data_IF_611774256850
#
_entry.id   IF_611774256850
#
_cell.length_a   1.000
_cell.length_b   1.000
_cell.length_c   1.000
_cell.angle_alpha   90.00
_cell.angle_beta   90.00
_cell.angle_gamma   90.00
#
_symmetry.space_group_name_H-M   'P 1'
#
loop_
_entity.id
_entity.type
_entity.pdbx_description
1 polymer ?
#
# COMPACT_ATOMS: atom_id res chain seq x y z
N UNK A 1 -33.42 30.83 56.53
CA UNK A 1 -33.49 30.82 54.94
C UNK A 1 -31.79 31.17 54.60
N UNK A 2 -31.13 29.88 53.84
CA UNK A 2 -30.06 29.94 53.58
C UNK A 2 -30.85 30.75 52.04
N UNK A 3 -29.88 31.94 51.92
CA UNK A 3 -30.03 33.02 50.28
C UNK A 3 -29.15 31.84 49.70
N UNK A 4 -29.85 31.39 48.71
CA UNK A 4 -29.21 31.08 47.29
C UNK A 4 -28.53 32.18 46.18
N UNK A 5 -26.97 32.23 47.29
CA UNK A 5 -26.55 33.03 45.68
C UNK A 5 -26.45 32.54 44.47
N UNK A 6 -26.86 33.28 43.47
CA UNK A 6 -27.07 33.22 41.80
C UNK A 6 -25.75 33.45 41.11
N UNK A 7 -25.56 32.88 39.83
CA UNK A 7 -24.08 33.21 39.47
C UNK A 7 -24.53 34.72 38.81
N UNK A 8 -23.38 35.58 39.07
CA UNK A 8 -22.53 36.53 38.59
C UNK A 8 -22.76 36.35 36.84
N UNK A 9 -22.97 37.43 35.47
CA UNK A 9 -23.11 37.26 34.38
C UNK A 9 -21.70 36.89 34.10
N UNK A 10 -20.74 37.97 35.07
CA UNK A 10 -19.08 37.49 34.57
C UNK A 10 -18.67 36.38 34.95
N UNK A 11 -19.21 35.44 35.85
CA UNK A 11 -18.81 33.88 35.74
C UNK A 11 -19.40 33.25 35.02
N UNK A 12 -20.90 33.31 34.17
CA UNK A 12 -21.20 32.61 33.08
C UNK A 12 -20.29 32.99 31.68
N UNK A 13 -20.04 33.80 31.60
CA UNK A 13 -19.12 34.47 30.53
C UNK A 13 -17.88 33.51 30.57
N UNK A 14 -16.98 34.08 32.02
CA UNK A 14 -15.85 33.55 32.06
C UNK A 14 -16.14 31.62 32.16
N UNK A 15 -16.90 31.00 32.52
CA UNK A 15 -17.18 29.85 31.83
C UNK A 15 -17.66 29.38 30.55
N UNK A 16 -18.27 29.86 29.82
CA UNK A 16 -18.23 29.96 28.10
C UNK A 16 -17.07 29.99 27.25
N UNK A 17 -16.30 31.06 28.03
CA UNK A 17 -14.94 31.32 27.32
C UNK A 17 -14.17 30.16 27.69
N UNK A 18 -13.92 29.18 28.54
CA UNK A 18 -12.69 28.52 29.31
C UNK A 18 -13.89 27.29 28.18
N UNK A 19 -15.09 27.17 28.45
CA UNK A 19 -15.96 25.85 27.66
C UNK A 19 -15.55 25.64 26.14
N UNK A 20 -15.57 27.25 25.36
CA UNK A 20 -15.29 27.11 23.94
C UNK A 20 -13.57 27.09 23.77
N UNK A 21 -12.85 27.36 24.32
CA UNK A 21 -11.13 26.83 24.51
C UNK A 21 -11.18 25.27 24.18
N UNK A 22 -11.93 24.77 25.52
CA UNK A 22 -11.74 23.12 25.67
C UNK A 22 -11.76 22.35 24.30
N UNK A 23 -13.27 23.07 24.05
CA UNK A 23 -13.73 22.80 22.55
C UNK A 23 -13.26 22.30 21.66
N UNK A 24 -12.32 23.74 20.98
CA UNK A 24 -11.73 23.82 20.14
C UNK A 24 -10.15 22.90 20.38
N UNK A 25 -9.79 22.49 21.25
CA UNK A 25 -8.74 21.46 21.83
C UNK A 25 -9.33 20.15 21.30
N UNK A 26 -10.50 20.03 21.90
CA UNK A 26 -11.06 18.32 21.93
C UNK A 26 -11.12 18.25 19.91
N UNK A 27 -11.77 19.53 19.36
CA UNK A 27 -12.32 19.31 18.11
C UNK A 27 -10.98 19.01 17.28
N UNK A 28 -9.35 19.43 17.60
CA UNK A 28 -8.19 19.56 16.67
C UNK A 28 -8.00 17.93 16.86
N UNK A 29 -7.91 17.47 18.06
CA UNK A 29 -7.97 15.96 18.48
C UNK A 29 -7.97 14.93 18.26
N UNK A 30 -9.52 15.42 17.84
CA UNK A 30 -10.64 14.13 17.36
C UNK A 30 -9.99 14.37 15.65
N UNK A 31 -10.08 15.61 14.99
CA UNK A 31 -9.62 15.49 13.80
C UNK A 31 -8.49 14.75 13.51
N UNK A 32 -7.16 14.93 14.11
CA UNK A 32 -6.34 14.09 14.06
C UNK A 32 -6.05 13.00 14.24
N UNK A 33 -7.28 11.81 15.19
CA UNK A 33 -7.27 11.10 15.40
C UNK A 33 -7.98 9.97 14.19
N UNK A 34 -8.83 10.90 13.50
CA UNK A 34 -9.70 10.85 11.98
C UNK A 34 -9.02 10.48 10.92
N UNK A 35 -7.52 11.26 11.21
CA UNK A 35 -6.77 11.35 10.09
C UNK A 35 -5.30 10.22 10.19
N UNK A 36 -5.32 9.48 11.47
CA UNK A 36 -4.40 8.81 11.96
C UNK A 36 -5.36 7.62 11.47
N UNK A 37 -6.07 6.93 11.87
CA UNK A 37 -6.99 5.84 11.61
C UNK A 37 -7.00 6.13 10.20
N UNK A 38 -6.94 6.60 9.43
CA UNK A 38 -7.91 6.62 7.87
C UNK A 38 -6.48 6.11 7.19
N UNK A 39 -5.43 6.68 7.69
CA UNK A 39 -3.68 6.47 7.22
C UNK A 39 -3.40 5.49 7.71
N UNK A 40 -3.64 4.38 8.88
CA UNK A 40 -3.42 3.17 9.22
C UNK A 40 -4.31 1.87 8.25
N UNK A 41 -5.75 2.33 8.19
CA UNK A 41 -5.93 1.87 7.30
C UNK A 41 -5.76 1.48 5.39
N UNK A 42 -5.29 2.62 5.21
CA UNK A 42 -4.79 2.45 4.11
C UNK A 42 -3.52 1.77 3.74
N UNK A 43 -2.20 2.15 4.67
CA UNK A 43 -1.52 1.16 4.73
C UNK A 43 -1.73 -0.20 5.26
N UNK A 44 -2.86 -0.69 6.42
CA UNK A 44 -3.50 -1.88 6.28
C UNK A 44 -3.25 -2.23 4.63
N UNK A 45 -4.38 -1.73 3.94
CA UNK A 45 -4.99 -2.24 2.48
C UNK A 45 -3.51 -2.49 1.98
N UNK A 46 -2.63 -1.54 1.67
CA UNK A 46 -1.28 -1.86 0.91
C UNK A 46 -0.88 -3.33 1.59
N UNK A 47 -0.72 -3.15 2.73
CA UNK A 47 -0.03 -4.76 3.27
C UNK A 47 -0.44 -5.59 3.05
N UNK A 48 -1.65 -6.03 3.04
CA UNK A 48 -2.44 -7.20 2.48
C UNK A 48 -2.60 -6.90 1.02
N UNK A 49 -2.51 -6.73 0.15
CA UNK A 49 -2.00 -6.18 -1.27
C UNK A 49 -0.61 -6.73 -1.70
N UNK A 50 0.02 -6.64 -0.99
CA UNK A 50 1.66 -7.27 -1.11
C UNK A 50 2.07 -8.04 -0.24
N UNK A 51 0.89 -8.67 0.63
CA UNK A 51 0.88 -9.94 1.11
C UNK A 51 0.43 -10.64 0.07
N UNK A 52 -0.95 -10.63 -0.10
CA UNK A 52 -1.46 -11.51 -1.36
C UNK A 52 -0.84 -11.90 -2.30
N UNK A 53 -0.30 -10.92 -2.82
CA UNK A 53 0.70 -11.07 -4.29
C UNK A 53 2.05 -12.15 -3.81
N UNK A 54 2.41 -12.21 -3.07
CA UNK A 54 3.08 -13.28 -2.36
C UNK A 54 3.28 -14.14 -2.04
N UNK A 55 1.80 -14.15 -1.02
CA UNK A 55 1.14 -15.89 -1.18
C UNK A 55 0.55 -16.58 -2.17
N UNK A 56 0.03 -15.84 -3.14
CA UNK A 56 -0.39 -15.94 -4.49
C UNK A 56 1.09 -16.98 -5.27
N UNK A 57 2.41 -16.18 -5.20
CA UNK A 57 3.76 -16.44 -5.61
C UNK A 57 4.14 -17.71 -5.35
N UNK A 58 3.93 -17.86 -3.94
CA UNK A 58 4.12 -18.87 -3.20
C UNK A 58 3.33 -19.92 -3.29
N UNK A 59 2.21 -20.18 -3.71
CA UNK A 59 0.97 -21.24 -3.61
C UNK A 59 1.89 -21.77 -5.26
N UNK A 60 2.07 -21.30 -5.59
CA UNK A 60 2.21 -21.51 -7.39
C UNK A 60 3.45 -20.84 -7.91
N UNK A 61 4.62 -21.31 -7.93
CA UNK A 61 6.36 -20.86 -8.10
C UNK A 61 6.60 -20.68 -9.98
N UNK A 62 6.63 -19.51 -10.39
CA UNK A 62 7.02 -19.47 -11.50
C UNK A 62 8.18 -20.88 -12.05
N UNK A 63 7.20 -21.73 -13.50
CA UNK A 63 8.15 -22.55 -13.95
C UNK A 63 8.39 -22.00 -15.37
N UNK A 64 9.51 -21.71 -15.66
CA UNK A 64 10.19 -21.34 -16.56
C UNK A 64 10.11 -22.69 -17.88
N UNK A 65 9.18 -22.25 -18.90
CA UNK A 65 8.53 -23.62 -19.75
C UNK A 65 10.65 -24.30 -20.39
N UNK A 66 10.00 -25.02 -20.84
CA UNK A 66 11.42 -26.05 -21.71
C UNK A 66 11.53 -24.58 -23.08
N UNK A 67 13.13 -24.59 -22.60
CA UNK A 67 13.84 -23.42 -23.81
C UNK A 67 13.50 -22.06 -23.72
N UNK A 68 13.02 -21.55 -22.59
CA UNK A 68 12.82 -20.48 -22.37
C UNK A 68 14.03 -20.15 -21.03
N UNK A 69 14.48 -18.72 -21.20
CA UNK A 69 15.07 -18.29 -20.17
C UNK A 69 15.05 -17.75 -19.44
N UNK A 70 15.16 -17.98 -17.97
CA UNK A 70 14.79 -17.81 -16.83
C UNK A 70 14.79 -16.48 -16.61
N UNK A 71 15.92 -15.94 -17.07
CA UNK A 71 15.90 -14.20 -16.93
C UNK A 71 15.02 -13.07 -17.72
N UNK A 72 14.29 -14.24 -18.46
CA UNK A 72 13.21 -13.55 -19.86
C UNK A 72 11.87 -12.71 -19.05
N UNK A 73 11.91 -13.21 -17.74
CA UNK A 73 10.31 -12.01 -16.70
C UNK A 73 11.33 -11.35 -15.88
N UNK A 74 12.90 -11.13 -15.81
CA UNK A 74 13.18 -9.78 -15.25
C UNK A 74 13.17 -8.85 -15.83
N UNK A 75 12.45 -7.77 -14.99
CA UNK A 75 11.81 -6.48 -15.13
C UNK A 75 11.30 -5.63 -14.05
N UNK A 76 11.23 -5.09 -14.21
CA UNK A 76 10.13 -4.06 -13.38
C UNK A 76 8.97 -3.62 -13.66
N UNK A 77 7.71 -3.82 -13.11
CA UNK A 77 6.16 -4.03 -13.50
C UNK A 77 5.75 -3.11 -12.26
N UNK A 78 4.60 -2.12 -12.75
CA UNK A 78 3.85 -1.53 -12.25
C UNK A 78 2.36 -2.17 -12.47
N UNK A 79 1.48 -2.29 -11.72
CA UNK A 79 0.14 -2.42 -11.61
C UNK A 79 -1.06 -1.49 -10.72
N UNK A 80 -1.77 -1.03 -11.21
CA UNK A 80 -2.97 -0.74 -10.72
C UNK A 80 -3.93 -1.56 -10.17
N UNK A 81 -4.00 -1.35 -8.87
CA UNK A 81 -5.23 -2.50 -7.85
C UNK A 81 -6.70 -1.87 -7.46
N UNK A 82 -7.69 -2.51 -7.80
CA UNK A 82 -8.68 -1.75 -7.42
C UNK A 82 -9.26 -3.04 -6.41
N UNK A 83 -8.88 -4.39 -7.17
CA UNK A 83 -9.43 -5.44 -6.29
C UNK A 83 -7.99 -6.40 -6.35
N UNK A 84 -8.72 -7.87 -5.91
CA UNK A 84 -7.44 -9.12 -5.84
C UNK A 84 -7.46 -9.46 -7.54
N UNK A 85 -8.57 -9.48 -8.18
CA UNK A 85 -8.32 -9.87 -9.21
C UNK A 85 -7.27 -9.27 -10.06
N UNK A 86 -6.84 -8.46 -10.11
CA UNK A 86 -5.19 -7.24 -10.75
C UNK A 86 -3.96 -8.04 -10.32
N UNK A 87 -4.14 -8.59 -8.95
CA UNK A 87 -2.85 -9.28 -8.28
C UNK A 87 -2.74 -10.20 -8.87
N UNK A 88 -3.89 -10.98 -8.86
CA UNK A 88 -4.04 -12.30 -9.66
C UNK A 88 -3.53 -12.53 -10.68
N UNK A 89 -4.23 -11.38 -12.07
CA UNK A 89 -3.60 -11.35 -13.17
C UNK A 89 -2.63 -11.45 -13.55
N UNK A 90 -1.85 -10.20 -12.77
CA UNK A 90 -0.61 -10.10 -12.96
C UNK A 90 0.12 -11.12 -12.53
N UNK A 91 -0.19 -12.13 -11.11
CA UNK A 91 0.66 -13.20 -10.54
C UNK A 91 0.90 -14.32 -11.91
N UNK A 92 -0.60 -14.86 -12.11
CA UNK A 92 -0.95 -15.41 -12.99
C UNK A 92 0.09 -15.42 -14.34
N UNK A 93 0.24 -14.07 -14.93
CA UNK A 93 1.14 -13.72 -16.30
C UNK A 93 2.78 -13.75 -15.78
N UNK A 94 2.97 -13.90 -13.84
CA UNK A 94 4.03 -14.02 -13.88
C UNK A 94 5.09 -15.43 -13.86
N UNK A 95 3.51 -16.21 -13.18
CA UNK A 95 3.91 -17.52 -12.83
C UNK A 95 3.94 -18.70 -14.01
N UNK A 96 3.15 -18.14 -15.00
CA UNK A 96 3.05 -18.96 -16.51
C UNK A 96 4.00 -18.55 -17.17
N UNK A 97 4.91 -17.26 -17.69
CA UNK A 97 6.16 -16.56 -17.88
C UNK A 97 4.75 -16.79 -19.35
N UNK A 98 3.80 -15.32 -18.83
CA UNK A 98 3.40 -15.03 -20.05
C UNK A 98 4.28 -13.25 -20.80
N UNK A 99 5.09 -13.69 -21.18
CA UNK A 99 5.55 -12.53 -21.63
C UNK A 99 4.97 -11.32 -22.26
N UNK A 100 3.68 -11.55 -23.08
CA UNK A 100 3.06 -10.48 -23.98
C UNK A 100 2.25 -10.04 -22.84
N UNK A 101 1.48 -10.90 -22.04
CA UNK A 101 0.94 -10.26 -20.64
C UNK A 101 1.22 -9.45 -19.59
N UNK A 102 2.72 -9.84 -19.18
CA UNK A 102 3.65 -9.06 -18.93
C UNK A 102 4.10 -7.64 -19.03
N UNK A 103 4.50 -7.53 -20.55
CA UNK A 103 4.70 -6.41 -21.39
C UNK A 103 4.16 -5.07 -21.11
N UNK A 104 2.45 -5.29 -20.56
CA UNK A 104 1.71 -4.44 -20.48
C UNK A 104 1.79 -3.63 -19.34
N UNK A 105 2.39 -4.41 -18.31
CA UNK A 105 2.63 -3.76 -16.95
C UNK A 105 4.08 -3.33 -17.16
N UNK A 106 5.27 -3.61 -17.89
CA UNK A 106 6.53 -2.81 -17.68
C UNK A 106 6.65 -1.73 -17.58
N UNK A 107 7.43 -1.43 -16.72
CA UNK A 107 7.53 0.27 -16.80
C UNK A 107 9.59 0.15 -17.15
N UNK A 108 9.95 1.44 -17.48
CA UNK A 108 11.14 1.39 -17.31
C UNK A 108 11.58 1.51 -16.22
N UNK A 109 12.89 1.64 -16.04
CA UNK A 109 14.23 2.06 -14.39
C UNK A 109 13.88 2.90 -13.96
N UNK A 110 13.50 3.00 -12.93
CA UNK A 110 13.09 3.98 -11.45
C UNK A 110 11.35 4.01 -10.81
N UNK A 111 11.04 1.85 -10.79
CA UNK A 111 9.48 1.81 -9.78
C UNK A 111 9.72 3.05 -8.60
N UNK A 112 10.52 3.09 -7.66
CA UNK A 112 10.66 3.71 -6.36
C UNK A 112 10.56 5.30 -6.24
N UNK A 113 10.57 6.04 -7.59
CA UNK A 113 10.50 7.24 -7.53
C UNK A 113 9.06 8.10 -8.54
N UNK A 114 8.54 6.98 -9.35
CA UNK A 114 7.64 7.18 -10.21
C UNK A 114 6.06 6.69 -9.64
N UNK A 115 5.26 7.57 -8.48
CA UNK A 115 4.00 7.31 -7.97
C UNK A 115 2.92 7.66 -9.08
N UNK A 116 3.49 7.39 -10.58
CA UNK A 116 2.20 7.54 -11.25
C UNK A 116 1.03 7.13 -11.12
N UNK A 117 -0.04 8.44 -11.03
CA UNK A 117 -1.70 8.16 -10.73
C UNK A 117 -1.89 7.08 -11.90
N UNK A 118 -2.45 5.50 -12.12
CA UNK A 118 -2.77 4.98 -12.93
C UNK A 118 -4.07 4.74 -13.12
N UNK A 119 -4.87 5.96 -12.32
CA UNK A 119 -6.64 5.88 -11.82
C UNK A 119 -6.70 4.89 -10.98
N UNK A 120 -6.10 3.79 -10.33
CA UNK A 120 -6.88 3.11 -9.30
C UNK A 120 -6.35 3.09 -7.89
N UNK A 121 -7.17 2.76 -7.18
CA UNK A 121 -7.21 3.25 -5.59
C UNK A 121 -5.39 2.83 -4.99
N UNK A 122 -5.08 1.31 -5.46
CA UNK A 122 -3.10 1.15 -4.87
C UNK A 122 -2.65 0.93 -5.99
N UNK A 123 -1.56 1.08 -5.84
CA UNK A 123 -0.31 0.35 -6.84
C UNK A 123 0.63 -0.05 -6.11
N UNK A 124 0.65 -1.49 -7.37
CA UNK A 124 1.69 -2.19 -7.04
C UNK A 124 2.73 -2.60 -7.88
N UNK A 125 4.48 -2.22 -7.10
CA UNK A 125 5.10 -2.13 -8.23
C UNK A 125 5.99 -3.43 -7.86
N UNK A 126 6.65 -3.96 -8.62
CA UNK A 126 7.45 -5.34 -8.60
C UNK A 126 8.51 -5.48 -9.45
N UNK A 127 9.91 -5.40 -8.58
CA UNK A 127 11.08 -5.91 -9.71
C UNK A 127 11.14 -7.17 -9.39
N UNK A 128 11.29 -7.89 -10.45
CA UNK A 128 12.02 -9.54 -10.46
C UNK A 128 13.43 -8.98 -11.31
N UNK A 129 13.97 -10.20 -10.47
CA UNK A 129 15.52 -10.29 -10.87
C UNK A 129 15.81 -11.71 -10.70
N UNK A 130 16.37 -12.47 -12.12
CA UNK A 130 16.90 -13.80 -11.34
C UNK A 130 18.53 -14.07 -11.24
N UNK A 131 18.36 -14.26 -10.13
CA UNK A 131 20.15 -14.51 -9.72
C UNK A 131 20.53 -15.81 -9.99
N UNK A 132 21.65 -15.95 -11.39
CA UNK A 132 22.36 -16.99 -11.40
C UNK A 132 22.75 -17.81 -10.68
N UNK A 133 23.52 -17.17 -9.84
CA UNK A 133 24.38 -17.71 -8.92
C UNK A 133 23.63 -18.39 -8.16
N UNK A 134 22.28 -18.54 -7.67
CA UNK A 134 22.00 -18.76 -6.25
C UNK A 134 20.69 -19.97 -6.97
N UNK A 135 20.17 -19.42 -8.30
CA UNK A 135 18.77 -20.28 -8.71
C UNK A 135 17.95 -20.07 -8.03
N UNK A 136 17.79 -18.90 -7.84
CA UNK A 136 16.25 -18.40 -7.54
C UNK A 136 16.22 -16.98 -8.30
N UNK A 137 14.71 -16.68 -8.31
CA UNK A 137 14.74 -15.42 -8.30
C UNK A 137 14.18 -14.09 -6.63
N UNK A 138 14.76 -13.05 -6.89
CA UNK A 138 14.64 -11.66 -6.31
C UNK A 138 13.60 -11.75 -6.59
N UNK A 139 12.34 -11.13 -5.63
CA UNK A 139 11.01 -10.60 -6.35
C UNK A 139 11.21 -9.59 -4.99
N UNK A 140 10.92 -8.05 -5.35
CA UNK A 140 10.91 -7.01 -4.62
C UNK A 140 9.62 -6.38 -4.65
N UNK A 141 8.50 -5.69 -4.05
CA UNK A 141 7.11 -5.55 -4.22
C UNK A 141 7.41 -4.02 -3.09
N UNK A 142 6.57 -2.67 -3.85
CA UNK A 142 5.95 -1.76 -2.99
C UNK A 142 5.08 -1.80 -3.53
N UNK A 143 3.88 -1.26 -2.53
CA UNK A 143 2.74 -1.53 -2.48
C UNK A 143 1.96 0.19 -1.65
N UNK A 144 1.66 1.08 -2.20
CA UNK A 144 0.91 2.06 -1.82
C UNK A 144 -0.33 2.54 -2.03
N UNK A 145 -1.15 3.26 -1.68
CA UNK A 145 -2.40 3.73 -1.57
C UNK A 145 -1.87 5.10 -2.07
N UNK A 146 -2.84 5.75 -3.47
CA UNK A 146 -2.82 6.56 -4.21
C UNK A 146 -3.12 7.76 -3.67
N UNK A 147 -3.95 7.96 -3.00
CA UNK A 147 -4.61 9.02 -2.22
C UNK A 147 -3.45 9.10 -0.99
N UNK A 148 -2.43 8.33 0.05
CA UNK A 148 -1.88 8.53 1.32
C UNK A 148 -0.69 8.50 0.37
N UNK A 149 0.45 8.21 -0.91
CA UNK A 149 1.20 8.04 -1.56
C UNK A 149 2.46 7.27 -0.05
N UNK A 150 3.68 7.93 -0.60
CA UNK A 150 4.74 7.46 0.29
C UNK A 150 4.80 7.31 1.72
N UNK A 151 3.65 7.88 2.77
CA UNK A 151 3.23 7.62 3.23
C UNK A 151 2.41 5.77 3.64
N UNK A 152 2.03 5.59 2.77
CA UNK A 152 1.54 4.23 3.21
C UNK A 152 2.08 3.03 2.35
N UNK A 153 3.10 3.57 1.56
CA UNK A 153 4.19 2.59 1.36
C UNK A 153 4.79 1.16 2.59
N UNK A 154 4.16 0.38 1.53
CA UNK A 154 5.08 -1.49 2.36
C UNK A 154 6.28 -1.87 1.25
N UNK A 155 7.33 -2.10 1.64
CA UNK A 155 8.13 -2.15 0.68
C UNK A 155 8.80 -3.93 1.53
N UNK A 156 8.71 -5.05 0.49
CA UNK A 156 8.59 -6.41 0.85
C UNK A 156 9.60 -7.15 -0.45
N UNK A 157 10.91 -8.01 0.46
CA UNK A 157 11.26 -8.38 -0.52
C UNK A 157 11.48 -10.52 -0.27
N UNK A 158 11.22 -11.39 -1.37
CA UNK A 158 11.45 -12.98 -1.41
C UNK A 158 12.08 -13.50 -2.05
N UNK A 159 12.76 -14.74 -1.94
CA UNK A 159 13.47 -15.26 -2.90
C UNK A 159 12.74 -16.42 -3.34
N UNK A 160 12.65 -16.52 -4.30
CA UNK A 160 11.78 -18.09 -4.73
C UNK A 160 12.46 -18.72 -5.69
N UNK A 161 12.54 -20.26 -5.12
CA UNK A 161 13.38 -21.05 -6.07
C UNK A 161 12.43 -21.41 -7.43
N UNK A 162 12.68 -21.74 -8.33
CA UNK A 162 11.94 -22.02 -9.51
C UNK A 162 10.91 -23.26 -9.04
N UNK A 163 10.10 -24.00 -9.76
CA UNK A 163 9.45 -25.14 -9.59
C UNK A 163 10.35 -26.08 -10.20
#
# INVERSE_FOLDING_TARGET
>A
MKKKKGFTLIEVMAGLAMFTIVMLALMSLLSMAIKYNSLNQRTYNSNINSKSFFEMLKSDRPLAPAGVAKDSINGEYKIGVDDELDIKNFSDSLIKYNISGLSSYKVGSGLADDFQNLGNEYTLGVKVEWDNSKGVYIIESWSWDMGAGEVSEINRKTYLAPK
#
